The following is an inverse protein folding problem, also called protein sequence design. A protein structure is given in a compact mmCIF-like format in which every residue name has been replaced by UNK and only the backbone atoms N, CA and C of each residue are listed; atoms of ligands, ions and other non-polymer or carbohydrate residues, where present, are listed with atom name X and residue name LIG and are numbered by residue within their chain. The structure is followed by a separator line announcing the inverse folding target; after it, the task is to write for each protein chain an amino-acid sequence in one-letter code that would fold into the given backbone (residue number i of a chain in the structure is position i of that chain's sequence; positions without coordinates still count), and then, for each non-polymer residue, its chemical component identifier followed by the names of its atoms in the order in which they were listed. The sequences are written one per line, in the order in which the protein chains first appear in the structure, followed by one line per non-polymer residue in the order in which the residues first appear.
data_IF_284717825553
#
_entry.id   IF_284717825553
#
_cell.length_a   1.000
_cell.length_b   1.000
_cell.length_c   1.000
_cell.angle_alpha   90.00
_cell.angle_beta   90.00
_cell.angle_gamma   90.00
#
_symmetry.space_group_name_H-M   'P 1'
#
loop_
_entity.id
_entity.type
_entity.pdbx_description
1 polymer ?
#
# COMPACT_ATOMS: atom_id res chain seq x y z
N UNK A 1 -0.71 17.90 24.52
CA UNK A 1 -0.53 16.80 24.41
C UNK A 1 -0.75 16.36 22.77
N UNK A 2 -0.35 16.47 22.31
CA UNK A 2 -0.19 15.96 20.97
C UNK A 2 -0.64 14.82 20.58
N UNK A 3 -1.67 14.11 20.04
CA UNK A 3 -1.92 12.60 19.51
C UNK A 3 -1.42 12.94 17.91
N UNK A 4 -0.38 12.69 17.46
CA UNK A 4 -0.22 12.39 16.81
C UNK A 4 -0.30 11.10 15.81
N UNK A 5 -0.75 11.28 14.86
CA UNK A 5 -1.38 10.49 13.60
C UNK A 5 -0.01 9.75 12.91
N UNK A 6 0.87 9.20 13.22
CA UNK A 6 1.78 8.60 12.07
C UNK A 6 1.06 8.33 10.80
N UNK A 7 1.80 8.05 9.90
CA UNK A 7 1.63 7.64 8.60
C UNK A 7 1.64 6.27 8.47
N UNK A 8 2.79 5.77 9.02
CA UNK A 8 2.71 3.92 9.26
C UNK A 8 1.77 3.44 10.18
N UNK A 9 0.76 4.13 11.10
CA UNK A 9 -0.03 3.23 11.89
C UNK A 9 -1.24 2.97 11.01
N UNK A 10 -2.04 1.45 11.43
CA UNK A 10 -2.70 1.02 10.71
C UNK A 10 -3.96 1.17 11.68
N UNK A 11 -4.68 2.33 10.75
CA UNK A 11 -5.92 2.64 11.40
C UNK A 11 -7.19 2.37 10.52
N UNK A 12 -6.90 2.54 9.37
CA UNK A 12 -7.53 2.17 8.43
C UNK A 12 -7.94 1.36 7.89
N UNK A 13 -9.85 0.82 8.00
CA UNK A 13 -9.99 -0.48 6.92
C UNK A 13 -10.46 -0.40 5.54
N UNK A 14 -10.44 -1.63 5.66
CA UNK A 14 -10.07 -1.88 3.92
C UNK A 14 -11.52 -1.15 2.93
N UNK A 15 -12.74 -0.85 3.64
CA UNK A 15 -13.45 0.02 3.39
C UNK A 15 -13.29 1.37 2.98
N UNK A 16 -12.65 2.12 4.42
CA UNK A 16 -11.73 3.69 3.96
C UNK A 16 -10.84 3.47 2.61
N UNK A 17 -10.53 2.81 2.93
CA UNK A 17 -9.21 2.83 2.13
C UNK A 17 -9.89 2.68 0.24
N UNK A 18 -10.53 1.98 0.32
CA UNK A 18 -11.36 1.71 -0.65
C UNK A 18 -11.92 2.83 -1.63
N UNK A 19 -12.50 3.63 -0.58
CA UNK A 19 -13.13 5.01 -0.76
C UNK A 19 -12.26 5.92 -1.13
N UNK A 20 -10.83 6.08 -0.07
CA UNK A 20 -9.89 6.87 -0.92
C UNK A 20 -8.95 6.53 -1.92
N UNK A 21 -9.00 5.65 -2.87
CA UNK A 21 -8.06 4.89 -3.51
C UNK A 21 -9.38 4.70 -4.72
N UNK A 22 -9.87 4.04 -4.67
CA UNK A 22 -10.93 4.32 -5.60
C UNK A 22 -10.98 2.55 -6.48
N UNK A 23 -10.08 2.04 -5.45
CA UNK A 23 -9.71 0.44 -5.96
C UNK A 23 -10.77 -0.25 -5.43
N UNK A 24 -11.03 -1.60 -5.39
CA UNK A 24 -11.94 -2.73 -4.81
C UNK A 24 -10.98 -3.59 -4.02
N UNK A 25 -11.69 -3.79 -3.23
CA UNK A 25 -11.30 -5.16 -2.26
C UNK A 25 -10.38 -5.99 -2.82
N UNK A 26 -10.81 -6.24 -4.15
CA UNK A 26 -10.12 -7.15 -4.72
C UNK A 26 -9.34 -6.86 -5.20
N UNK A 27 -8.85 -6.29 -5.89
CA UNK A 27 -7.33 -5.48 -6.42
C UNK A 27 -6.45 -5.42 -5.41
N UNK A 28 -7.35 -4.40 -4.23
CA UNK A 28 -6.33 -4.25 -2.83
C UNK A 28 -5.56 -5.12 -2.29
N UNK A 29 -6.46 -6.83 -2.32
CA UNK A 29 -6.09 -8.15 -2.03
C UNK A 29 -4.96 -8.50 -3.01
N UNK A 30 -5.23 -8.41 -4.17
CA UNK A 30 -4.52 -8.73 -4.96
C UNK A 30 -3.24 -8.05 -4.95
N UNK A 31 -2.81 -6.97 -5.06
CA UNK A 31 -1.83 -6.10 -4.57
C UNK A 31 -0.89 -6.32 -3.07
N UNK A 32 -1.81 -7.08 -2.18
CA UNK A 32 -1.30 -7.58 -1.02
C UNK A 32 -0.26 -8.97 -1.45
N UNK A 33 -1.46 -9.92 -2.57
CA UNK A 33 -0.56 -11.25 -2.89
C UNK A 33 1.15 -11.12 -3.43
N UNK A 34 0.66 -9.61 -4.22
CA UNK A 34 2.38 -9.42 -4.85
C UNK A 34 3.10 -8.88 -3.97
N UNK A 35 2.99 -8.92 -2.88
CA UNK A 35 3.69 -8.11 -1.85
C UNK A 35 4.52 -6.88 -2.14
N UNK A 36 3.64 -5.93 -2.74
CA UNK A 36 3.57 -4.36 -2.75
C UNK A 36 2.64 -3.90 -1.34
N UNK A 37 1.73 -4.65 -1.00
CA UNK A 37 1.60 -3.63 0.24
C UNK A 37 1.34 -4.64 1.66
N UNK A 38 1.62 -4.35 2.53
CA UNK A 38 1.09 -5.59 3.58
C UNK A 38 0.79 -4.57 4.98
N UNK A 39 -1.03 -4.62 4.94
CA UNK A 39 -1.80 -4.62 5.94
C UNK A 39 -1.28 -5.48 7.40
N UNK A 40 -1.81 -4.38 8.34
CA UNK A 40 -1.48 -5.40 9.78
C UNK A 40 -2.66 -6.07 9.91
N UNK A 41 -2.71 -7.37 10.68
CA UNK A 41 -3.62 -7.99 10.87
C UNK A 41 -3.99 -8.17 11.82
N UNK A 42 -5.30 -7.77 12.87
CA UNK A 42 -6.13 -7.61 14.21
C UNK A 42 -6.17 -8.66 14.33
N UNK A 43 -6.07 -9.35 15.84
CA UNK A 43 -6.47 -10.65 16.14
C UNK A 43 -7.76 -11.12 15.76
N UNK A 44 -8.56 -10.61 15.11
CA UNK A 44 -9.69 -11.29 14.44
C UNK A 44 -9.43 -11.47 13.03
N UNK A 45 -8.00 -11.34 12.40
CA UNK A 45 -7.73 -11.43 11.10
C UNK A 45 -8.24 -10.24 10.23
N UNK A 46 -8.70 -8.94 10.66
CA UNK A 46 -8.93 -7.91 10.13
C UNK A 46 -7.71 -6.82 9.24
N UNK A 47 -7.94 -6.94 8.03
CA UNK A 47 -7.15 -6.06 6.85
C UNK A 47 -7.43 -4.53 7.76
N UNK A 48 -6.22 -4.18 8.82
CA UNK A 48 -5.82 -2.44 8.62
C UNK A 48 -4.99 -1.96 8.08
N UNK A 49 -4.94 -0.91 7.35
CA UNK A 49 -4.11 -0.01 6.31
C UNK A 49 -3.60 1.22 7.25
N UNK A 50 -2.52 1.47 6.83
CA UNK A 50 -1.94 2.96 7.29
C UNK A 50 -1.83 3.98 5.83
N UNK A 51 -1.59 5.26 6.43
CA UNK A 51 -1.68 6.28 5.41
C UNK A 51 -0.63 5.86 4.43
N UNK A 52 0.95 5.09 4.28
CA UNK A 52 1.81 4.81 3.81
C UNK A 52 1.06 3.78 2.68
N UNK A 53 0.16 3.13 3.21
CA UNK A 53 -0.18 2.26 2.46
C UNK A 53 -1.24 2.52 1.37
N UNK A 54 -1.93 3.53 1.54
CA UNK A 54 -2.90 4.58 1.09
C UNK A 54 -1.87 5.08 -0.29
N UNK A 55 -1.18 5.65 0.54
CA UNK A 55 0.17 6.32 -1.13
C UNK A 55 0.68 5.33 -1.75
N UNK A 56 1.17 4.01 -1.33
CA UNK A 56 1.53 3.03 -1.93
C UNK A 56 0.49 2.87 -3.31
N UNK A 57 -0.74 1.92 -2.49
CA UNK A 57 -1.91 2.06 -3.42
C UNK A 57 -2.46 3.16 -4.72
N UNK A 58 -1.98 3.80 -4.16
CA UNK A 58 -2.55 5.43 -5.37
C UNK A 58 -1.34 5.46 -6.51
N UNK A 59 -0.01 4.91 -6.01
CA UNK A 59 0.87 4.69 -6.75
C UNK A 59 1.30 3.77 -7.46
N UNK A 60 0.50 2.35 -7.28
CA UNK A 60 0.25 1.61 -8.24
C UNK A 60 -1.00 1.98 -9.06
N UNK A 61 -2.02 2.36 -8.55
CA UNK A 61 -3.00 2.85 -9.54
C UNK A 61 -2.45 3.38 -10.77
N UNK A 62 -1.66 4.51 -10.20
CA UNK A 62 -1.45 5.66 -11.00
C UNK A 62 -0.50 5.01 -12.49
N UNK A 63 0.73 4.09 -11.83
CA UNK A 63 1.66 3.09 -12.67
C UNK A 63 0.80 2.77 -13.88
N UNK A 64 -0.36 1.94 -13.26
CA UNK A 64 -1.45 0.88 -13.78
C UNK A 64 -2.07 2.07 -15.18
N UNK A 65 -2.37 3.23 -14.68
CA UNK A 65 -3.03 3.97 -15.49
C UNK A 65 -2.05 4.03 -17.23
N UNK A 66 -1.27 4.12 -16.49
CA UNK A 66 -0.25 4.49 -17.61
C UNK A 66 0.63 3.29 -18.16
N UNK A 67 -0.07 2.65 -18.17
CA UNK A 67 0.13 1.59 -18.52
C UNK A 67 1.67 0.18 -18.06
N UNK A 68 1.63 -0.03 -17.17
CA UNK A 68 2.96 -0.22 -16.61
C UNK A 68 2.15 -1.79 -15.61
N UNK A 69 2.80 -2.52 -16.35
CA UNK A 69 2.13 -4.17 -16.09
C UNK A 69 3.13 -4.70 -14.54
N UNK A 70 2.13 -5.35 -13.97
CA UNK A 70 2.67 -5.84 -12.46
C UNK A 70 4.22 -6.12 -12.37
N UNK A 71 4.92 -6.67 -13.37
CA UNK A 71 5.88 -7.02 -13.19
C UNK A 71 7.13 -5.49 -13.41
N UNK A 72 6.31 -4.70 -13.98
CA UNK A 72 7.22 -3.50 -13.89
C UNK A 72 6.96 -2.64 -12.55
N UNK A 73 5.44 -3.06 -11.93
CA UNK A 73 5.65 -2.39 -10.71
C UNK A 73 6.59 -2.79 -9.87
N UNK A 74 6.40 -4.34 -9.82
CA UNK A 74 6.99 -4.86 -8.82
C UNK A 74 8.59 -4.13 -8.84
N UNK A 75 9.02 -4.08 -10.07
CA UNK A 75 10.18 -3.68 -10.16
C UNK A 75 10.97 -2.49 -10.05
N UNK A 76 9.95 -0.98 -10.00
CA UNK A 76 10.21 -0.10 -9.59
C UNK A 76 10.40 -0.19 -8.13
N UNK A 77 9.23 -1.29 -7.34
CA UNK A 77 9.12 -0.54 -6.12
C UNK A 77 10.80 -1.67 -5.65
N UNK A 78 11.47 -2.57 -6.27
CA UNK A 78 12.98 -3.43 -5.84
C UNK A 78 13.59 -2.43 -6.03
N UNK A 79 13.62 -1.18 -7.32
CA UNK A 79 15.01 -0.22 -7.41
C UNK A 79 14.46 0.77 -5.88
N UNK A 80 13.58 0.99 -5.41
CA UNK A 80 13.19 1.83 -4.35
C UNK A 80 14.06 1.66 -2.90
N UNK A 81 13.50 0.20 -2.93
CA UNK A 81 14.31 -0.25 -1.86
C UNK A 81 15.74 -0.62 -2.08
N UNK A 82 15.89 -0.92 -2.65
CA UNK A 82 17.39 -0.93 -3.21
C UNK A 82 18.42 0.43 -2.74
N UNK A 83 17.37 1.46 -3.47
CA UNK A 83 18.20 2.90 -3.53
C UNK A 83 17.88 3.14 -2.24
N UNK A 84 17.25 2.90 -1.22
CA UNK A 84 17.38 3.60 0.07
C UNK A 84 18.44 2.77 1.39
N UNK A 85 18.47 1.15 0.47
CA UNK A 85 19.43 0.54 1.75
C UNK A 85 20.68 0.96 0.89
N UNK A 86 20.94 1.63 -0.40
CA UNK A 86 22.29 1.93 -0.86
C UNK A 86 22.71 3.26 -0.33
N UNK A 87 21.69 3.79 0.26
CA UNK A 87 22.42 5.39 1.05
C UNK A 87 22.83 4.74 2.71
N UNK A 88 22.94 3.92 2.84
CA UNK A 88 22.93 4.09 3.90
C UNK A 88 25.01 3.53 4.25
#
# INVERSE_FOLDING_TARGET
MSSEIRRSMPLLSISIVMQLTDLTARQIRYYEEHDLIQPHRTEGNRRMFSLNDVDTLLEIKDMLEQGVNMAGIKKVFEMKNDRTASQI
#
